data_IF_548376162075
#
_entry.id   IF_548376162075
#
_cell.length_a   1.000
_cell.length_b   1.000
_cell.length_c   1.000
_cell.angle_alpha   90.00
_cell.angle_beta   90.00
_cell.angle_gamma   90.00
#
_symmetry.space_group_name_H-M   'P 1'
#
loop_
_entity.id
_entity.type
_entity.pdbx_description
1 polymer ?
#
# COMPACT_ATOMS: atom_id res chain seq x y z
N UNK A 1 -3.84 -2.52 20.41
CA UNK A 1 -4.85 -2.09 19.47
C UNK A 1 -6.15 -2.06 19.86
N UNK A 2 -6.90 -1.15 19.59
CA UNK A 2 -8.40 -1.57 19.68
C UNK A 2 -8.90 -2.03 18.16
N UNK A 3 -8.67 -1.85 17.48
CA UNK A 3 -8.50 -2.56 15.54
C UNK A 3 -7.41 -2.79 15.19
N UNK A 4 -7.55 -3.95 14.28
CA UNK A 4 -6.48 -4.32 13.63
C UNK A 4 -6.55 -3.24 12.51
N UNK A 5 -5.21 -2.73 11.68
CA UNK A 5 -4.82 -1.90 10.99
C UNK A 5 -4.41 -2.95 9.61
N UNK A 6 -5.53 -2.88 8.41
CA UNK A 6 -5.04 -3.15 7.27
C UNK A 6 -4.94 -2.08 5.91
N UNK A 7 -3.77 -1.88 5.41
CA UNK A 7 -3.40 -1.12 4.58
C UNK A 7 -3.46 -1.73 3.13
N UNK A 8 -4.61 -1.12 2.15
CA UNK A 8 -4.73 -1.95 0.96
C UNK A 8 -3.35 -1.73 0.11
N UNK A 9 -3.75 -2.23 -1.20
CA UNK A 9 -2.51 -1.94 -2.26
C UNK A 9 -3.16 -0.96 -3.58
N UNK A 10 -2.95 -0.09 -3.81
CA UNK A 10 -3.35 0.84 -4.67
C UNK A 10 -3.67 0.64 -5.52
N UNK A 11 -2.96 -0.87 -6.21
CA UNK A 11 -3.73 -1.47 -7.39
C UNK A 11 -3.20 -2.59 -6.60
N UNK A 12 -4.49 -4.14 -7.50
CA UNK A 12 -4.16 -5.23 -7.16
C UNK A 12 -3.18 -5.93 -7.76
N UNK A 13 -2.42 -6.54 -7.51
CA UNK A 13 -1.02 -7.24 -8.02
C UNK A 13 0.40 -7.25 -7.54
N UNK A 14 1.13 -8.39 -8.17
CA UNK A 14 2.54 -8.21 -7.65
C UNK A 14 3.54 -6.96 -7.76
N UNK A 15 4.01 -6.58 -6.62
CA UNK A 15 4.93 -5.42 -6.52
C UNK A 15 4.38 -4.44 -7.01
N UNK A 16 2.87 -4.03 -6.79
CA UNK A 16 1.98 -2.86 -6.34
C UNK A 16 1.99 -2.67 -5.02
N UNK A 17 1.59 -1.01 -4.86
CA UNK A 17 2.74 -0.28 -3.71
C UNK A 17 1.21 -0.66 -3.30
N UNK A 18 1.59 -0.66 -1.73
CA UNK A 18 0.67 -0.26 -0.61
C UNK A 18 0.20 1.23 -0.12
N UNK A 19 -1.23 1.95 0.24
CA UNK A 19 -1.80 2.68 0.50
C UNK A 19 -0.59 3.62 1.47
N UNK A 20 -0.34 5.09 1.32
CA UNK A 20 0.48 5.18 2.08
C UNK A 20 -0.53 6.65 2.98
N UNK A 21 -1.25 5.68 3.68
CA UNK A 21 -1.60 6.33 4.87
C UNK A 21 -1.42 6.17 6.44
N UNK A 22 -1.64 6.99 7.11
CA UNK A 22 -1.31 7.31 8.57
C UNK A 22 -2.28 6.39 9.71
N UNK A 23 -1.91 5.63 10.81
CA UNK A 23 -2.83 4.74 11.71
C UNK A 23 -2.85 5.78 12.56
N UNK A 24 -3.72 6.96 13.45
CA UNK A 24 -3.40 7.59 14.75
C UNK A 24 -3.82 6.86 15.87
N UNK A 25 -4.20 5.74 15.65
CA UNK A 25 -3.84 4.81 16.81
C UNK A 25 -3.09 3.79 17.08
N UNK A 26 -1.86 3.80 16.37
CA UNK A 26 -0.18 4.13 16.64
C UNK A 26 0.69 4.38 17.55
N UNK A 27 0.08 5.87 17.52
CA UNK A 27 0.76 6.76 18.06
C UNK A 27 0.99 6.35 20.23
N UNK A 28 -0.09 5.80 20.30
CA UNK A 28 -0.54 4.79 21.99
C UNK A 28 -0.08 3.85 22.06
N UNK A 29 0.89 3.32 20.86
CA UNK A 29 1.77 1.84 20.98
C UNK A 29 3.22 2.86 20.20
N UNK A 30 3.83 3.86 20.74
CA UNK A 30 4.89 4.36 20.39
C UNK A 30 5.43 4.51 19.20
N UNK A 31 4.59 4.67 18.05
CA UNK A 31 4.89 4.57 16.46
C UNK A 31 4.44 5.78 16.31
N UNK A 32 5.60 6.48 15.97
CA UNK A 32 5.62 7.86 14.85
C UNK A 32 4.79 8.18 13.55
N UNK A 33 3.86 8.51 13.17
CA UNK A 33 3.56 9.28 12.17
C UNK A 33 4.55 8.62 11.28
N UNK A 34 5.51 10.17 11.50
CA UNK A 34 6.53 9.74 10.71
C UNK A 34 7.09 8.13 10.43
N UNK A 35 7.76 7.25 11.27
CA UNK A 35 8.53 5.88 11.24
C UNK A 35 7.54 5.04 10.85
N UNK A 36 6.02 5.22 10.81
CA UNK A 36 5.24 4.25 10.16
C UNK A 36 4.86 4.57 8.68
N UNK A 37 4.99 5.86 8.39
CA UNK A 37 5.33 6.35 6.67
C UNK A 37 6.50 5.73 6.44
N UNK A 38 7.57 6.20 6.83
CA UNK A 38 8.99 5.46 6.18
C UNK A 38 9.16 3.94 6.50
N UNK A 39 8.01 3.29 7.30
CA UNK A 39 7.93 2.01 6.75
C UNK A 39 7.20 1.57 5.69
N UNK A 40 6.10 2.18 4.85
CA UNK A 40 5.50 1.91 4.05
C UNK A 40 6.18 2.35 2.69
N UNK A 41 6.72 3.62 2.67
CA UNK A 41 7.61 3.93 1.98
C UNK A 41 8.76 2.99 1.53
N UNK A 42 9.09 2.40 2.35
CA UNK A 42 10.01 1.50 2.35
C UNK A 42 9.90 0.53 1.77
N UNK A 43 8.69 -0.06 2.28
CA UNK A 43 7.76 -1.45 1.74
C UNK A 43 7.92 -1.33 0.03
N UNK A 44 7.25 -0.18 -0.23
CA UNK A 44 6.88 -0.53 -1.51
C UNK A 44 8.48 -0.34 -2.54
N UNK A 45 9.57 0.08 -2.50
CA UNK A 45 10.37 0.12 -2.63
C UNK A 45 10.78 -1.21 -2.39
N UNK A 46 10.75 -2.19 -1.84
CA UNK A 46 11.92 -3.46 -1.68
C UNK A 46 10.60 -4.10 -2.48
N UNK A 47 9.43 -4.50 -2.25
CA UNK A 47 8.47 -5.14 -3.05
C UNK A 47 8.04 -4.74 -4.51
N UNK A 48 9.23 -4.22 -5.01
CA UNK A 48 8.52 -3.59 -6.39
C UNK A 48 9.33 -4.85 -7.22
N UNK A 49 8.47 -5.19 -8.38
CA UNK A 49 9.06 -6.36 -9.18
C UNK A 49 10.27 -5.66 -9.93
N UNK A 50 11.07 -4.81 -10.55
CA UNK A 50 11.98 -4.15 -10.49
C UNK A 50 12.72 -3.28 -10.14
N UNK A 51 12.88 -3.44 -9.08
CA UNK A 51 14.26 -2.50 -8.41
C UNK A 51 15.45 -2.40 -9.08
N UNK A 52 16.06 -0.94 -9.46
CA UNK A 52 17.57 -0.81 -9.28
C UNK A 52 18.45 -1.89 -8.89
N UNK A 53 18.98 -2.62 -9.14
CA UNK A 53 20.23 -3.58 -8.81
C UNK A 53 21.01 -3.38 -7.54
N UNK A 54 20.62 -1.82 -7.07
CA UNK A 54 21.59 -1.42 -5.99
C UNK A 54 20.18 -1.50 -4.51
N UNK A 55 19.40 -2.12 -4.72
CA UNK A 55 18.05 -2.38 -3.64
C UNK A 55 18.29 -4.26 -3.21
N UNK A 56 19.71 -5.01 -4.20
CA UNK A 56 19.71 -5.76 -3.78
C UNK A 56 21.01 -5.52 -2.48
N UNK A 57 21.67 -4.65 -2.16
CA UNK A 57 22.51 -4.39 -1.21
C UNK A 57 21.66 -3.70 0.23
N UNK A 58 20.51 -2.71 -0.25
CA UNK A 58 19.62 -2.32 0.79
C UNK A 58 18.80 -3.40 1.19
N UNK A 59 18.90 -4.64 0.87
CA UNK A 59 18.04 -5.83 1.78
C UNK A 59 18.86 -5.89 3.28
N UNK A 60 20.14 -5.72 3.03
CA UNK A 60 20.63 -5.72 4.21
C UNK A 60 21.64 -5.05 4.69
N UNK A 61 21.50 -3.84 4.30
CA UNK A 61 22.33 -2.28 4.54
C UNK A 61 21.28 -1.18 4.80
N UNK A 62 21.80 -0.80 5.94
CA UNK A 62 21.09 0.54 6.17
C UNK A 62 22.09 1.77 5.24
N UNK A 63 21.28 2.32 4.67
CA UNK A 63 22.22 3.72 3.83
C UNK A 63 21.18 4.55 4.35
N UNK A 64 22.12 5.48 4.99
CA UNK A 64 22.72 7.10 5.51
C UNK A 64 21.42 7.79 5.35
N UNK A 65 20.92 8.32 6.22
CA UNK A 65 20.77 9.25 6.95
C UNK A 65 18.78 9.95 6.61
N UNK A 66 18.02 9.07 7.30
CA UNK A 66 17.17 9.83 8.19
C UNK A 66 17.24 10.77 9.17
N UNK A 67 16.94 11.96 9.71
CA UNK A 67 17.60 12.87 10.30
C UNK A 67 16.03 12.42 11.62
N UNK A 68 16.38 11.21 12.34
CA UNK A 68 15.61 11.33 13.52
C UNK A 68 15.70 10.13 14.13
N UNK A 69 16.54 9.67 14.60
CA UNK A 69 17.16 8.99 15.52
C UNK A 69 16.54 7.21 15.35
N UNK A 70 16.03 6.83 14.41
CA UNK A 70 15.72 5.22 14.24
C UNK A 70 17.00 4.85 13.28
N UNK A 71 17.80 5.38 12.69
CA UNK A 71 18.69 5.34 11.78
C UNK A 71 19.83 3.99 12.66
N UNK A 72 19.74 3.70 13.85
CA UNK A 72 21.08 3.00 14.67
C UNK A 72 20.32 1.39 14.50
N UNK A 73 20.49 0.71 12.86
CA UNK A 73 20.52 -0.53 13.53
C UNK A 73 21.00 -1.34 12.11
N UNK A 74 22.07 -2.42 12.77
CA UNK A 74 23.25 -3.13 11.85
C UNK A 74 22.54 -4.27 11.37
N UNK A 75 22.29 -4.06 9.93
CA UNK A 75 22.11 -5.35 9.31
C UNK A 75 23.22 -5.80 8.41
N UNK A 76 22.91 -7.71 7.94
CA UNK A 76 23.99 -7.72 6.99
C UNK A 76 23.95 -7.63 5.89
N UNK A 77 24.43 -7.32 5.05
CA UNK A 77 24.78 -7.53 3.69
C UNK A 77 24.60 -8.85 2.87
N UNK A 78 23.43 -9.34 2.29
CA UNK A 78 23.18 -10.69 1.52
C UNK A 78 23.74 -10.21 0.34
N UNK A 79 24.54 -10.83 -0.62
CA UNK A 79 25.28 -11.12 -1.81
C UNK A 79 23.87 -11.68 -2.54
N UNK A 80 23.46 -11.05 -3.50
CA UNK A 80 22.37 -11.44 -4.65
C UNK A 80 22.98 -12.05 -5.61
N UNK A 81 22.70 -13.46 -6.15
CA UNK A 81 23.54 -14.28 -7.11
C UNK A 81 22.90 -13.77 -8.29
N UNK A 82 23.56 -13.38 -9.38
CA UNK A 82 22.80 -13.08 -10.81
C UNK A 82 21.80 -14.05 -11.40
N UNK A 83 21.66 -15.84 -10.44
CA UNK A 83 20.97 -16.61 -11.46
C UNK A 83 19.61 -17.02 -10.69
N UNK A 84 19.30 -15.64 -9.88
CA UNK A 84 17.53 -15.59 -9.61
C UNK A 84 16.73 -14.77 -10.04
N UNK A 85 15.92 -14.88 -11.19
CA UNK A 85 14.73 -14.03 -11.07
C UNK A 85 14.10 -13.01 -10.47
N UNK A 86 13.57 -12.00 -11.32
CA UNK A 86 13.45 -10.93 -10.76
C UNK A 86 11.85 -11.19 -9.32
N UNK A 87 11.43 -11.52 -9.58
CA UNK A 87 9.89 -12.17 -8.63
C UNK A 87 11.01 -13.34 -7.37
N UNK A 88 11.76 -13.85 -7.44
CA UNK A 88 12.02 -14.43 -6.58
C UNK A 88 12.86 -13.70 -5.52
N UNK A 89 13.77 -12.77 -6.65
CA UNK A 89 14.49 -11.91 -5.51
C UNK A 89 13.67 -10.36 -4.85
N UNK A 90 12.76 -10.58 -5.47
CA UNK A 90 11.51 -9.40 -4.83
C UNK A 90 10.99 -10.16 -3.30
N UNK A 91 10.34 -11.18 -3.49
CA UNK A 91 9.76 -12.15 -2.54
C UNK A 91 11.03 -12.17 -1.62
N UNK A 92 12.43 -12.51 -1.45
CA UNK A 92 13.02 -12.80 -0.56
C UNK A 92 13.56 -11.46 -0.03
N UNK A 93 13.40 -10.14 -0.29
CA UNK A 93 14.35 -9.06 -0.07
C UNK A 93 12.61 -8.59 0.66
N UNK A 94 11.56 -8.87 0.16
CA UNK A 94 10.35 -8.17 0.96
C UNK A 94 10.55 -9.29 2.39
N UNK A 95 10.81 -10.01 2.34
CA UNK A 95 10.70 -11.47 3.81
C UNK A 95 11.24 -10.81 4.56
N UNK A 96 12.67 -10.63 4.18
CA UNK A 96 13.97 -9.80 4.87
C UNK A 96 13.34 -8.88 5.93
N UNK A 97 13.37 -7.82 5.11
CA UNK A 97 12.79 -6.80 5.57
C UNK A 97 11.65 -6.55 6.45
N UNK A 98 10.57 -7.37 5.93
CA UNK A 98 9.18 -7.79 7.16
C UNK A 98 9.98 -8.55 8.14
N UNK A 99 10.83 -9.32 8.57
CA UNK A 99 11.44 -9.89 9.67
C UNK A 99 12.18 -9.00 10.44
N UNK A 100 13.21 -7.71 9.84
CA UNK A 100 13.61 -6.94 10.82
C UNK A 100 12.95 -6.17 10.77
N UNK A 101 11.65 -5.78 10.38
CA UNK A 101 11.37 -4.16 10.88
C UNK A 101 9.62 -5.17 11.70
N UNK A 102 9.68 -6.44 12.17
CA UNK A 102 8.92 -6.50 12.98
C UNK A 102 9.55 -6.75 14.40
N UNK A 103 10.90 -7.59 14.14
CA UNK A 103 11.56 -7.40 14.94
C UNK A 103 12.50 -6.54 16.01
N UNK A 104 12.42 -5.12 15.37
CA UNK A 104 12.65 -4.08 15.70
C UNK A 104 11.87 -3.06 16.08
N UNK A 105 11.00 -2.73 15.07
CA UNK A 105 9.49 -1.82 15.49
C UNK A 105 8.45 -2.55 15.98
N UNK A 106 7.91 -3.33 15.46
CA UNK A 106 6.61 -3.90 15.71
C UNK A 106 6.70 -4.65 17.23
N UNK A 107 7.74 -5.66 17.10
CA UNK A 107 7.56 -6.89 18.41
C UNK A 107 7.58 -5.77 19.58
N UNK A 108 8.67 -5.50 19.95
CA UNK A 108 8.82 -4.61 20.66
C UNK A 108 7.20 -3.91 21.75
N UNK A 109 6.41 -3.42 20.92
CA UNK A 109 5.20 -2.99 21.36
C UNK A 109 4.11 -3.49 21.15
N UNK A 110 4.36 -4.98 20.97
CA UNK A 110 3.64 -6.16 20.88
C UNK A 110 2.37 -6.26 19.84
N UNK A 111 3.07 -5.77 18.95
CA UNK A 111 2.43 -5.59 17.68
C UNK A 111 2.84 -6.66 16.80
N UNK A 112 2.27 -6.55 15.47
CA UNK A 112 2.92 -7.62 14.36
C UNK A 112 2.49 -7.20 12.85
N UNK A 113 3.32 -6.85 12.16
CA UNK A 113 2.82 -6.58 10.58
C UNK A 113 3.00 -8.01 9.73
N UNK A 114 2.16 -7.71 8.72
CA UNK A 114 2.32 -9.18 7.67
C UNK A 114 1.55 -8.32 6.30
N UNK A 115 2.09 -9.13 5.14
CA UNK A 115 1.18 -8.86 4.01
C UNK A 115 0.50 -10.47 3.87
N UNK A 116 -0.45 -9.97 3.66
CA UNK A 116 -0.99 -11.56 3.74
C UNK A 116 -2.35 -11.00 2.07
N UNK A 117 -2.95 -12.35 1.74
CA UNK A 117 -3.89 -12.41 0.50
C UNK A 117 -5.31 -11.99 1.22
N UNK A 118 -5.91 -11.70 0.37
CA UNK A 118 -7.33 -10.50 0.53
C UNK A 118 -8.15 -11.63 1.93
N UNK A 119 -7.79 -13.10 1.94
CA UNK A 119 -8.57 -13.95 2.56
C UNK A 119 -8.59 -13.79 3.91
N UNK A 120 -6.93 -13.99 3.55
CA UNK A 120 -6.33 -13.84 5.03
C UNK A 120 -6.70 -12.65 6.06
N UNK A 121 -6.51 -11.76 4.86
CA UNK A 121 -6.99 -9.98 5.76
C UNK A 121 -8.38 -9.99 6.16
N UNK A 122 -9.43 -10.53 5.55
CA UNK A 122 -10.25 -11.06 5.70
C UNK A 122 -11.23 -11.83 7.60
N UNK A 123 -9.82 -13.01 7.45
CA UNK A 123 -9.74 -13.29 8.39
C UNK A 123 -9.55 -12.59 9.74
N UNK A 124 -8.21 -12.37 9.51
CA UNK A 124 -7.54 -11.57 10.68
C UNK A 124 -8.72 -9.86 11.05
N UNK A 125 -9.17 -9.46 9.88
CA UNK A 125 -10.38 -8.19 10.32
C UNK A 125 -11.36 -8.68 11.18
N UNK A 126 -11.74 -10.03 10.88
CA UNK A 126 -12.99 -10.97 11.88
C UNK A 126 -14.38 -9.93 10.53
N UNK A 127 -14.13 -10.16 9.00
CA UNK A 127 -15.06 -9.55 8.15
C UNK A 127 -16.18 -10.90 7.72
N UNK A 128 -17.34 -10.94 8.05
CA UNK A 128 -17.92 -11.94 7.69
C UNK A 128 -18.11 -12.61 6.19
N UNK A 129 -17.93 -13.62 5.20
CA UNK A 129 -17.81 -13.82 4.07
C UNK A 129 -18.63 -13.15 2.96
N UNK A 130 -19.97 -13.02 3.76
CA UNK A 130 -21.27 -12.12 2.88
C UNK A 130 -20.95 -11.06 2.93
N UNK A 131 -19.88 -10.21 3.62
CA UNK A 131 -19.86 -8.86 3.65
C UNK A 131 -18.93 -8.08 2.18
N UNK A 132 -19.08 -8.14 1.16
CA UNK A 132 -18.56 -6.88 0.44
C UNK A 132 -17.34 -6.46 0.29
N UNK A 133 -16.54 -6.68 -0.49
CA UNK A 133 -15.04 -5.90 0.23
C UNK A 133 -15.12 -4.70 -0.50
N UNK A 134 -15.57 -4.37 -1.67
CA UNK A 134 -15.91 -3.06 -2.04
C UNK A 134 -17.38 -2.59 -2.23
N UNK A 135 -17.73 -1.02 -1.29
CA UNK A 135 -18.32 -0.56 -1.55
C UNK A 135 -19.32 -0.66 -2.83
N UNK A 136 -20.70 -0.32 -2.74
CA UNK A 136 -21.98 -0.82 -4.26
C UNK A 136 -21.50 0.72 -5.33
N UNK A 137 -22.00 0.83 -6.50
CA UNK A 137 -21.75 1.45 -7.33
C UNK A 137 -23.18 2.58 -7.12
N UNK A 138 -23.07 3.79 -5.86
CA UNK A 138 -24.38 4.32 -5.56
C UNK A 138 -23.90 5.77 -6.49
N UNK A 139 -24.69 6.84 -6.28
CA UNK A 139 -24.55 7.95 -6.75
C UNK A 139 -23.58 8.81 -6.04
N UNK A 140 -23.23 8.47 -4.70
CA UNK A 140 -22.32 8.99 -3.33
C UNK A 140 -20.97 8.45 -4.00
N UNK A 141 -21.01 6.95 -4.24
CA UNK A 141 -19.65 6.53 -4.37
C UNK A 141 -19.19 6.59 -6.10
N UNK A 142 -19.94 7.16 -6.88
CA UNK A 142 -19.69 6.86 -8.27
C UNK A 142 -18.22 7.93 -8.52
N UNK A 143 -18.13 8.35 -8.08
CA UNK A 143 -16.94 9.12 -8.04
C UNK A 143 -15.81 8.79 -7.77
N UNK A 144 -15.99 7.66 -6.92
CA UNK A 144 -14.91 7.43 -5.57
C UNK A 144 -14.34 6.57 -6.58
N UNK A 145 -12.84 6.32 -6.26
CA UNK A 145 -11.72 5.59 -6.57
C UNK A 145 -12.05 3.96 -6.03
N UNK A 146 -11.74 2.71 -6.87
CA UNK A 146 -11.62 1.48 -6.66
C UNK A 146 -11.20 1.18 -4.93
N UNK A 147 -9.87 2.03 -4.59
CA UNK A 147 -9.63 1.87 -3.32
C UNK A 147 -10.26 2.92 -2.43
N UNK A 148 -11.21 4.28 -2.67
CA UNK A 148 -11.55 4.92 -1.70
C UNK A 148 -13.06 3.97 -1.23
N UNK A 149 -13.84 2.81 -2.18
CA UNK A 149 -14.53 2.47 -1.91
C UNK A 149 -13.96 0.98 -1.25
N UNK A 150 -12.72 0.60 -1.47
CA UNK A 150 -12.50 -0.61 -0.80
C UNK A 150 -12.41 0.00 0.84
N UNK A 151 -11.33 1.17 0.77
CA UNK A 151 -11.78 2.03 2.20
C UNK A 151 -12.97 2.00 2.93
N UNK A 152 -14.16 2.57 1.94
CA UNK A 152 -15.55 2.87 3.09
C UNK A 152 -16.41 1.15 3.27
N UNK A 153 -15.66 0.25 2.63
CA UNK A 153 -16.32 -0.98 3.08
C UNK A 153 -15.93 -1.52 3.91
N UNK A 154 -14.38 -1.47 4.32
CA UNK A 154 -13.96 -1.70 5.56
C UNK A 154 -13.68 -1.04 6.64
N UNK A 155 -14.12 0.84 6.77
CA UNK A 155 -14.59 1.37 7.99
C UNK A 155 -15.12 0.44 8.99
N UNK A 156 -15.70 -0.46 9.23
CA UNK A 156 -15.99 -1.16 10.37
C UNK A 156 -15.60 -2.42 10.94
N UNK A 157 -14.39 -2.15 10.25
CA UNK A 157 -13.56 -3.41 10.44
C UNK A 157 -12.06 -3.60 11.42
N UNK A 158 -11.64 -2.10 9.85
CA UNK A 158 -10.55 -1.61 10.01
C UNK A 158 -10.37 -0.39 11.20
N UNK A 159 -8.82 0.19 11.65
CA UNK A 159 -8.43 1.16 12.35
C UNK A 159 -8.54 2.20 11.55
N UNK A 160 -8.85 3.52 11.64
CA UNK A 160 -8.99 4.54 10.88
C UNK A 160 -8.10 5.09 10.15
N UNK A 161 -7.66 5.25 9.57
CA UNK A 161 -6.49 5.45 8.02
C UNK A 161 -6.70 7.20 7.41
N UNK A 162 -5.83 7.88 8.24
CA UNK A 162 -5.50 9.16 7.63
C UNK A 162 -4.71 9.35 6.46
N UNK A 163 -5.33 9.81 5.34
CA UNK A 163 -5.00 9.99 3.93
C UNK A 163 -4.21 11.26 3.64
N UNK A 164 -4.34 12.06 4.22
CA UNK A 164 -3.45 13.49 4.66
C UNK A 164 -2.16 13.44 5.19
N UNK A 165 -1.27 12.98 4.31
CA UNK A 165 0.29 12.43 5.83
C UNK A 165 1.08 13.27 4.43
N UNK A 166 2.15 13.86 5.02
CA UNK A 166 3.37 14.12 4.12
C UNK A 166 3.71 13.78 3.20
N UNK A 167 4.28 14.76 2.13
CA UNK A 167 5.25 13.61 1.00
C UNK A 167 6.13 13.12 1.73
N UNK A 168 6.31 11.93 0.91
CA UNK A 168 7.62 11.06 1.05
C UNK A 168 9.00 11.67 1.38
N UNK A 169 9.62 11.52 2.71
CA UNK A 169 11.05 12.32 2.52
C UNK A 169 11.92 12.12 1.16
N UNK A 170 12.16 12.89 0.44
CA UNK A 170 13.71 12.49 -0.20
C UNK A 170 14.56 11.91 0.58
N UNK A 171 14.66 10.72 0.07
CA UNK A 171 16.05 9.68 0.19
C UNK A 171 17.03 10.65 -0.23
N UNK A 172 18.28 10.88 0.33
CA UNK A 172 18.86 11.97 0.50
C UNK A 172 20.33 11.43 -0.88
N UNK A 173 20.29 10.11 -1.10
CA UNK A 173 21.12 9.36 -1.99
C UNK A 173 20.66 9.05 -3.56
N UNK A 174 21.56 9.73 -4.59
CA UNK A 174 21.15 10.15 -5.85
C UNK A 174 20.03 8.66 -5.90
N UNK A 175 20.60 7.62 -6.05
CA UNK A 175 19.71 6.09 -6.53
C UNK A 175 19.07 5.68 -5.88
N UNK A 176 18.48 6.17 -4.23
CA UNK A 176 17.35 6.15 -3.66
C UNK A 176 16.21 7.15 -4.23
N UNK A 177 16.29 8.15 -4.70
CA UNK A 177 15.64 9.18 -5.78
C UNK A 177 15.50 8.21 -7.10
N UNK A 178 15.71 7.21 -7.83
CA UNK A 178 15.32 6.95 -8.66
C UNK A 178 14.87 5.52 -8.50
N UNK A 179 14.95 5.05 -7.34
CA UNK A 179 13.94 3.88 -7.16
C UNK A 179 12.67 5.02 -6.41
N UNK A 180 12.65 5.97 -5.98
CA UNK A 180 11.33 6.59 -5.41
C UNK A 180 10.95 7.26 -6.74
N UNK A 181 11.03 7.73 -7.79
CA UNK A 181 10.87 7.91 -9.05
C UNK A 181 10.15 6.86 -9.66
N UNK A 182 10.57 6.00 -9.50
CA UNK A 182 9.92 4.48 -10.05
C UNK A 182 8.37 3.95 -9.47
N UNK A 183 8.59 4.38 -8.26
CA UNK A 183 7.17 4.15 -7.25
C UNK A 183 6.21 5.53 -7.71
N UNK A 184 6.70 6.64 -7.93
CA UNK A 184 6.36 7.49 -8.22
C UNK A 184 5.63 7.60 -9.21
N UNK A 185 6.24 6.78 -10.28
CA UNK A 185 5.66 6.83 -11.94
C UNK A 185 4.63 5.62 -12.04
N UNK A 186 4.97 4.67 -11.06
CA UNK A 186 3.78 3.56 -10.79
C UNK A 186 2.51 4.11 -10.30
N UNK A 187 2.86 5.08 -9.16
CA UNK A 187 1.50 5.97 -8.13
C UNK A 187 1.51 6.80 -9.67
N UNK A 188 1.39 7.37 -10.27
CA UNK A 188 1.10 8.40 -11.94
C UNK A 188 0.55 7.31 -12.61
N UNK A 189 1.04 6.39 -12.98
CA UNK A 189 0.48 5.14 -13.64
C UNK A 189 -1.01 4.34 -13.12
N UNK A 190 -1.03 3.95 -12.24
CA UNK A 190 -2.22 3.84 -11.20
C UNK A 190 -3.19 4.66 -11.00
N UNK A 191 -3.07 6.38 -10.81
CA UNK A 191 -3.71 7.10 -10.56
C UNK A 191 -4.76 7.34 -12.06
N UNK A 192 -3.84 7.48 -13.28
CA UNK A 192 -4.04 7.61 -14.71
C UNK A 192 -5.28 6.30 -14.99
N UNK A 193 -4.79 5.46 -14.29
CA UNK A 193 -5.75 4.15 -14.83
C UNK A 193 -7.17 3.62 -14.02
N UNK A 194 -7.10 4.69 -12.95
CA UNK A 194 -7.91 5.14 -12.06
C UNK A 194 -8.85 6.00 -12.36
N UNK A 195 -8.51 7.36 -13.01
CA UNK A 195 -9.11 8.27 -13.70
C UNK A 195 -10.11 7.56 -15.32
N UNK A 196 -8.99 7.19 -16.05
CA UNK A 196 -9.80 6.50 -17.12
C UNK A 196 -11.06 5.53 -16.88
N UNK A 197 -10.75 4.47 -16.00
CA UNK A 197 -11.67 3.11 -15.42
C UNK A 197 -13.02 4.33 -14.89
N UNK A 198 -12.75 5.38 -13.93
CA UNK A 198 -13.85 6.17 -13.37
C UNK A 198 -14.92 6.65 -14.70
N UNK A 199 -13.95 7.80 -15.72
CA UNK A 199 -14.67 8.12 -17.19
C UNK A 199 -15.17 6.88 -17.93
N UNK A 200 -14.73 6.20 -18.00
CA UNK A 200 -15.41 5.27 -19.07
C UNK A 200 -16.79 4.13 -17.48
N UNK A 201 -17.07 4.30 -16.66
CA UNK A 201 -17.82 3.77 -15.93
C UNK A 201 -19.62 4.82 -15.65
N UNK A 202 -18.60 6.14 -16.13
CA UNK A 202 -19.47 6.98 -16.41
C UNK A 202 -20.52 7.30 -17.47
N UNK A 203 -19.23 7.12 -18.71
CA UNK A 203 -20.35 6.96 -20.19
C UNK A 203 -21.12 5.81 -19.98
N UNK A 204 -20.88 4.36 -19.42
CA UNK A 204 -21.45 3.28 -19.52
C UNK A 204 -22.78 3.23 -19.01
N UNK A 205 -23.04 4.38 -18.02
CA UNK A 205 -24.35 4.58 -16.93
C UNK A 205 -25.09 5.69 -17.51
N UNK A 206 -24.34 6.75 -18.02
CA UNK A 206 -25.45 7.83 -18.45
C UNK A 206 -25.83 7.10 -20.40
N UNK A 207 -25.35 5.99 -20.65
CA UNK A 207 -25.79 5.29 -21.99
C UNK A 207 -26.89 4.21 -21.78
N UNK A 208 -26.72 3.66 -20.63
CA UNK A 208 -27.63 3.04 -19.54
C UNK A 208 -29.06 3.73 -19.41
N UNK A 209 -28.92 4.91 -18.67
CA UNK A 209 -30.11 6.25 -18.33
C UNK A 209 -30.97 6.41 -19.42
N UNK A 210 -30.38 6.96 -20.19
CA UNK A 210 -30.42 7.06 -21.94
C UNK A 210 -31.63 6.23 -22.61
N UNK A 211 -30.85 4.89 -22.31
CA UNK A 211 -31.72 3.68 -22.62
C UNK A 211 -32.90 3.39 -21.89
N UNK A 212 -33.11 3.80 -20.62
CA UNK A 212 -33.92 3.33 -20.14
C UNK A 212 -34.96 4.66 -19.62
N UNK A 213 -34.70 5.95 -20.11
CA UNK A 213 -35.33 6.81 -20.66
C UNK A 213 -36.38 6.60 -21.88
N UNK A 214 -35.49 6.29 -22.83
CA UNK A 214 -36.34 5.99 -24.53
C UNK A 214 -37.36 5.18 -24.22
N UNK A 215 -37.10 3.62 -23.16
CA UNK A 215 -37.86 2.89 -23.09
C UNK A 215 -39.22 3.60 -22.22
N UNK A 216 -38.92 3.98 -21.36
CA UNK A 216 -39.84 4.62 -20.58
C UNK A 216 -41.34 5.78 -21.54
N UNK A 217 -40.25 6.56 -22.47
CA UNK A 217 -41.66 7.63 -23.29
C UNK A 217 -41.89 6.60 -24.29
N UNK A 218 -41.44 5.60 -25.07
CA UNK A 218 -42.33 4.69 -25.17
C UNK A 218 -43.64 4.23 -24.52
N UNK A 219 -43.75 4.06 -23.53
CA UNK A 219 -45.16 3.61 -22.70
C UNK A 219 -46.18 4.78 -22.42
#
# INVERSE_FOLDING_TARGET
>A
LSRPIAIPQTMHGRGQSFLRAWAPCLEANSISQTDFLAFIDNLNIVSTANPPLQVLGLAGGFLGMVPYHWAKIAGTAIQVSAQLGAAVVSKSRTDMYMKEVNEKMFKPRGLKVSITSVEAMRSILRIPDTQPLLAPLTDETMQMSTLERELLALRDYNAMLDMNVPRPVEQTTMLAKLSARQVEGLAKKNQKKAMKDGEKALEKKEKAEKREAEKRGKK
#
